data_IF_496395870026
#
_entry.id   IF_496395870026
#
_cell.length_a   1.000
_cell.length_b   1.000
_cell.length_c   1.000
_cell.angle_alpha   90.00
_cell.angle_beta   90.00
_cell.angle_gamma   90.00
#
_symmetry.space_group_name_H-M   'P 1'
#
loop_
_entity.id
_entity.type
_entity.pdbx_description
1 polymer ?
#
# COMPACT_ATOMS: atom_id res chain seq x y z
N UNK A 1 14.52 15.11 6.25
CA UNK A 1 14.22 13.96 5.45
C UNK A 1 13.08 13.69 6.08
N UNK A 2 11.78 13.02 4.98
CA UNK A 2 10.68 12.80 5.44
C UNK A 2 11.13 11.26 5.62
N UNK A 3 10.00 10.23 7.05
CA UNK A 3 10.36 9.22 7.08
C UNK A 3 8.36 8.22 6.62
N UNK A 4 8.98 7.67 5.77
CA UNK A 4 7.47 6.94 5.44
C UNK A 4 7.43 5.66 6.14
N UNK A 5 6.38 6.06 7.53
CA UNK A 5 6.00 4.71 7.75
C UNK A 5 5.24 3.76 7.46
N UNK A 6 5.56 2.22 7.07
CA UNK A 6 4.39 1.53 6.88
C UNK A 6 4.51 0.23 7.16
N UNK A 7 3.06 -0.34 7.26
CA UNK A 7 2.74 -1.42 7.78
C UNK A 7 2.95 -2.47 6.89
N UNK A 8 3.74 -3.71 7.45
CA UNK A 8 4.47 -4.88 7.03
C UNK A 8 5.75 -4.94 7.61
N UNK A 9 6.61 -5.68 7.24
CA UNK A 9 7.63 -6.20 7.53
C UNK A 9 7.54 -7.69 8.35
N UNK A 10 6.08 -7.82 9.48
CA UNK A 10 6.57 -8.27 10.69
C UNK A 10 7.41 -8.26 11.80
N UNK A 11 8.02 -8.89 12.43
CA UNK A 11 8.36 -8.57 13.64
C UNK A 11 9.78 -9.63 13.34
N UNK A 12 10.22 -10.01 12.10
CA UNK A 12 11.36 -11.08 11.70
C UNK A 12 12.23 -9.06 11.17
N UNK A 13 13.49 -9.38 11.26
CA UNK A 13 14.55 -8.40 10.70
C UNK A 13 14.45 -8.73 9.05
N UNK A 14 14.55 -9.78 8.63
CA UNK A 14 14.56 -10.32 7.55
C UNK A 14 13.41 -9.98 6.57
N UNK A 15 12.07 -9.88 7.58
CA UNK A 15 10.93 -9.51 6.57
C UNK A 15 10.56 -8.16 6.36
N UNK A 16 11.36 -7.48 7.50
CA UNK A 16 11.27 -5.66 7.38
C UNK A 16 12.27 -5.04 6.73
N UNK A 17 13.74 -5.85 6.31
CA UNK A 17 14.42 -5.52 5.13
C UNK A 17 14.09 -6.14 3.65
N UNK A 18 13.36 -6.98 3.68
CA UNK A 18 12.24 -7.56 2.35
C UNK A 18 11.34 -6.19 2.15
N UNK A 19 10.45 -5.93 3.21
CA UNK A 19 9.50 -4.84 3.24
C UNK A 19 10.26 -3.15 2.56
N UNK A 20 11.43 -2.89 2.89
CA UNK A 20 11.58 -1.65 2.96
C UNK A 20 12.52 -2.15 1.21
N UNK A 21 12.74 -2.90 1.12
CA UNK A 21 13.23 -3.31 -0.39
C UNK A 21 12.19 -3.12 -1.52
N UNK A 22 11.08 -3.55 -0.88
CA UNK A 22 9.56 -3.56 -1.47
C UNK A 22 9.49 -2.51 -2.24
N UNK A 23 8.73 -1.47 -0.97
CA UNK A 23 9.15 -0.25 -1.26
C UNK A 23 9.65 0.54 -1.75
N UNK A 24 11.00 0.73 -1.74
CA UNK A 24 12.28 0.98 -2.28
C UNK A 24 12.16 0.78 -3.73
N UNK A 25 12.17 -0.33 -4.10
CA UNK A 25 12.05 -0.59 -5.95
C UNK A 25 10.77 0.17 -6.28
N UNK A 26 9.67 -0.03 -5.49
CA UNK A 26 8.38 0.80 -6.22
C UNK A 26 8.55 2.32 -6.10
N UNK A 27 8.53 2.68 -5.19
CA UNK A 27 8.75 3.83 -5.44
C UNK A 27 9.80 4.68 -6.04
N UNK A 28 10.75 4.00 -6.09
CA UNK A 28 12.34 4.35 -6.92
C UNK A 28 11.61 4.30 -8.16
N UNK A 29 10.94 3.09 -9.13
CA UNK A 29 10.26 2.98 -10.11
C UNK A 29 8.85 4.14 -10.32
N UNK A 30 8.41 4.57 -9.12
CA UNK A 30 7.56 5.25 -9.32
C UNK A 30 7.90 7.21 -9.89
N UNK A 31 9.56 7.29 -9.49
CA UNK A 31 9.93 8.10 -9.76
C UNK A 31 10.96 9.32 -8.87
N UNK A 32 10.62 8.47 -7.41
CA UNK A 32 11.29 9.13 -6.63
C UNK A 32 12.95 9.26 -6.47
N UNK A 33 13.71 8.22 -7.17
CA UNK A 33 15.06 8.35 -7.51
C UNK A 33 15.59 9.54 -7.18
N UNK A 34 16.56 9.42 -6.20
CA UNK A 34 17.22 10.70 -6.27
C UNK A 34 16.58 11.41 -4.76
N UNK A 35 15.58 11.18 -4.27
CA UNK A 35 14.40 12.05 -3.65
C UNK A 35 14.00 10.99 -2.43
N UNK A 36 14.42 9.92 -1.93
CA UNK A 36 13.93 9.10 -1.46
C UNK A 36 13.19 9.63 0.01
N UNK A 37 12.21 9.08 0.48
CA UNK A 37 11.71 9.01 1.84
C UNK A 37 12.80 8.07 2.46
N UNK A 38 13.00 7.76 3.69
CA UNK A 38 13.40 7.05 4.72
C UNK A 38 12.05 6.24 4.92
N UNK A 39 12.25 4.74 4.17
CA UNK A 39 11.23 3.76 4.73
C UNK A 39 11.59 3.11 6.05
N UNK A 40 10.52 2.76 6.86
CA UNK A 40 10.48 1.86 7.99
C UNK A 40 9.21 1.11 7.53
N UNK A 41 9.72 0.04 7.80
CA UNK A 41 8.48 -1.36 7.95
C UNK A 41 8.35 -1.40 9.25
N UNK A 42 7.41 -1.08 10.01
CA UNK A 42 6.71 -1.31 10.99
C UNK A 42 6.49 -2.74 11.89
N UNK A 43 6.04 -3.55 11.29
CA UNK A 43 5.24 -4.77 11.33
C UNK A 43 3.79 -4.71 11.22
N UNK A 44 3.59 -4.62 12.24
CA UNK A 44 1.37 -4.57 12.67
C UNK A 44 1.56 -3.05 12.62
N UNK A 45 0.67 -2.95 12.24
CA UNK A 45 -1.05 -2.04 11.63
C UNK A 45 -0.73 -0.49 12.98
N UNK A 46 -0.97 -1.11 13.94
CA UNK A 46 -0.70 -0.71 15.33
C UNK A 46 0.47 -0.24 15.78
N UNK A 47 1.28 -0.60 15.48
CA UNK A 47 3.31 0.15 15.53
C UNK A 47 3.59 0.56 14.33
N UNK A 48 2.89 0.66 13.22
CA UNK A 48 3.01 2.03 12.30
C UNK A 48 2.28 2.86 12.54
N UNK A 49 1.22 3.12 12.95
CA UNK A 49 0.74 4.14 13.81
C UNK A 49 1.56 5.03 15.21
N UNK A 50 1.95 3.77 16.58
CA UNK A 50 2.41 4.59 17.09
C UNK A 50 3.86 4.98 16.27
N UNK A 51 4.52 3.90 15.90
CA UNK A 51 5.68 5.15 15.25
C UNK A 51 5.65 6.86 14.58
N UNK A 52 4.31 6.54 14.06
CA UNK A 52 4.40 8.19 12.65
C UNK A 52 3.94 8.86 13.70
N UNK A 53 3.05 8.44 15.12
CA UNK A 53 2.54 9.44 16.36
C UNK A 53 4.29 9.81 16.94
N UNK A 54 4.60 9.12 17.33
CA UNK A 54 6.18 9.42 17.88
C UNK A 54 6.54 10.45 16.71
N UNK A 55 7.14 9.71 15.58
CA UNK A 55 7.83 11.13 14.78
C UNK A 55 7.23 12.34 14.87
N UNK A 56 5.35 12.43 14.92
CA UNK A 56 4.67 13.52 14.86
C UNK A 56 5.29 14.35 16.70
N UNK A 57 4.88 13.57 17.31
CA UNK A 57 5.35 14.94 18.86
C UNK A 57 6.85 15.07 18.62
N UNK A 58 7.98 14.21 17.70
CA UNK A 58 9.05 15.38 17.63
C UNK A 58 9.39 16.10 16.76
N UNK A 59 8.35 16.53 16.24
CA UNK A 59 8.23 17.14 15.13
C UNK A 59 8.98 16.91 13.66
N UNK A 60 9.00 15.48 13.86
CA UNK A 60 10.01 14.75 12.33
C UNK A 60 8.98 15.30 11.63
N UNK A 61 9.07 15.19 10.05
CA UNK A 61 8.44 15.22 8.61
C UNK A 61 7.89 13.84 9.12
N UNK A 62 6.60 13.44 8.56
CA UNK A 62 6.62 11.70 8.67
C UNK A 62 5.31 11.44 7.27
N UNK A 63 5.15 10.31 7.09
CA UNK A 63 4.07 9.65 6.06
C UNK A 63 3.79 8.63 7.03
N UNK A 64 1.81 8.21 7.22
CA UNK A 64 1.92 6.69 7.11
C UNK A 64 1.25 6.03 6.24
N UNK A 65 1.34 4.99 5.72
CA UNK A 65 0.72 4.03 5.00
C UNK A 65 0.50 2.68 5.55
N UNK A 66 -0.66 2.08 5.26
CA UNK A 66 -1.34 1.73 6.23
C UNK A 66 -2.67 0.43 5.31
N UNK A 67 -2.76 -0.55 5.45
CA UNK A 67 -3.95 -1.13 5.21
C UNK A 67 -5.04 -0.80 5.22
N UNK A 68 -6.09 -0.38 4.53
CA UNK A 68 -7.70 0.36 5.34
C UNK A 68 -8.36 -0.74 5.27
N UNK A 69 -8.07 -2.06 5.42
CA UNK A 69 -8.30 -3.19 5.89
C UNK A 69 -9.76 -3.46 5.80
N UNK A 70 -10.82 -2.77 4.90
CA UNK A 70 -12.27 -2.80 4.69
C UNK A 70 -12.68 -1.83 3.79
N UNK A 71 -13.35 -2.16 2.63
CA UNK A 71 -13.67 -1.20 2.17
C UNK A 71 -14.27 0.17 2.45
N UNK A 72 -13.45 1.27 1.87
CA UNK A 72 -13.60 2.62 2.05
C UNK A 72 -15.20 3.09 1.74
N UNK A 73 -15.38 3.79 2.75
CA UNK A 73 -16.80 4.79 2.38
C UNK A 73 -16.64 5.72 1.75
N UNK A 74 -17.68 5.74 0.68
CA UNK A 74 -17.16 6.82 -0.46
C UNK A 74 -17.26 8.40 -0.10
N UNK A 75 -17.86 8.96 0.90
CA UNK A 75 -17.89 10.30 1.98
C UNK A 75 -16.36 9.93 2.53
N UNK A 76 -15.45 9.26 2.60
CA UNK A 76 -14.03 9.58 2.89
C UNK A 76 -13.30 9.76 1.42
N UNK A 77 -13.36 9.87 0.49
CA UNK A 77 -13.22 9.77 -0.71
C UNK A 77 -13.54 10.52 -1.75
N UNK A 78 -14.40 11.86 -1.33
CA UNK A 78 -14.74 12.92 -2.11
C UNK A 78 -14.19 14.38 -1.58
N UNK A 79 -14.15 15.02 -2.55
CA UNK A 79 -14.37 15.19 -4.25
C UNK A 79 -13.94 14.07 -5.17
N UNK A 80 -14.35 13.00 -5.97
CA UNK A 80 -13.58 12.44 -6.73
C UNK A 80 -12.34 13.01 -7.15
N UNK A 81 -12.51 14.03 -7.97
CA UNK A 81 -11.61 15.16 -8.25
C UNK A 81 -10.65 15.77 -7.58
N UNK A 82 -10.47 15.48 -6.39
CA UNK A 82 -9.48 16.54 -5.55
C UNK A 82 -9.20 15.15 -4.40
N UNK A 83 -7.96 14.51 -4.91
CA UNK A 83 -7.79 13.31 -3.52
C UNK A 83 -7.14 14.26 -2.20
N UNK A 84 -6.43 15.40 -2.85
CA UNK A 84 -5.96 16.20 -1.35
C UNK A 84 -6.76 16.43 0.01
N UNK A 85 -8.08 16.47 -0.41
CA UNK A 85 -9.20 16.70 0.62
C UNK A 85 -9.80 15.64 0.98
N UNK A 86 -9.31 13.87 0.60
CA UNK A 86 -10.20 12.72 0.77
C UNK A 86 -9.55 12.74 2.49
N UNK A 87 -10.07 11.77 3.11
CA UNK A 87 -10.05 11.72 4.70
C UNK A 87 -9.54 10.08 4.81
N UNK A 88 -8.47 9.93 5.03
CA UNK A 88 -8.24 8.53 5.69
C UNK A 88 -8.50 8.59 7.05
N UNK A 89 -8.02 9.92 7.56
CA UNK A 89 -8.44 9.39 9.10
C UNK A 89 -9.94 9.33 9.54
N UNK A 90 -11.05 9.40 8.97
CA UNK A 90 -12.00 9.26 9.21
C UNK A 90 -11.96 7.67 8.82
N UNK A 91 -11.68 7.33 8.00
CA UNK A 91 -11.96 5.55 7.74
C UNK A 91 -11.00 4.91 8.40
N UNK A 92 -9.97 5.42 8.99
CA UNK A 92 -9.04 4.55 11.07
C UNK A 92 -9.93 4.80 11.71
N UNK A 93 -10.62 6.14 12.10
CA UNK A 93 -10.98 5.87 13.34
C UNK A 93 -12.48 5.60 13.40
N UNK A 94 -13.72 5.32 11.95
CA UNK A 94 -14.57 4.13 12.27
C UNK A 94 -14.10 2.99 11.83
N UNK A 95 -13.21 2.50 11.54
CA UNK A 95 -12.84 1.19 11.54
C UNK A 95 -12.97 0.59 12.59
N UNK A 96 -14.06 -0.73 12.74
CA UNK A 96 -13.56 -1.39 14.27
C UNK A 96 -12.34 -2.34 13.85
N UNK A 97 -11.81 -1.85 15.47
CA UNK A 97 -10.50 -2.64 15.48
C UNK A 97 -9.06 -1.48 14.75
N UNK A 98 -9.26 -0.03 14.93
CA UNK A 98 -8.38 0.76 15.45
C UNK A 98 -8.46 1.77 16.17
N UNK A 99 -9.43 2.36 15.83
CA UNK A 99 -10.40 3.85 16.61
C UNK A 99 -9.49 4.29 16.26
N UNK A 100 -8.67 5.04 15.56
CA UNK A 100 -7.43 6.03 15.69
C UNK A 100 -7.76 7.11 15.32
N UNK A 101 -7.53 8.50 15.62
CA UNK A 101 -7.78 9.64 15.73
C UNK A 101 -6.27 10.21 15.24
N UNK A 102 -6.28 11.03 14.36
CA UNK A 102 -4.90 11.86 13.69
C UNK A 102 -4.09 12.57 15.53
N UNK A 103 -2.84 12.12 15.60
CA UNK A 103 -2.38 12.77 16.21
C UNK A 103 -2.42 14.55 16.09
N UNK A 104 -1.58 15.36 17.31
CA UNK A 104 -2.00 16.51 17.29
C UNK A 104 -1.03 16.97 15.64
N UNK A 105 -1.64 18.01 14.68
CA UNK A 105 -0.97 18.63 13.34
C UNK A 105 -0.50 17.48 12.61
N UNK A 106 -1.37 16.06 12.88
CA UNK A 106 -1.49 14.91 11.47
C UNK A 106 -2.23 15.93 10.21
N UNK A 107 -2.27 16.28 9.00
CA UNK A 107 -2.99 16.15 7.94
C UNK A 107 -3.25 14.98 7.52
N UNK A 108 -4.19 15.14 6.65
CA UNK A 108 -4.81 14.30 6.09
C UNK A 108 -3.81 13.52 4.74
N UNK A 109 -3.58 14.14 4.03
CA UNK A 109 -2.58 14.17 3.56
C UNK A 109 -0.88 13.66 4.02
N UNK A 110 -0.97 13.47 5.06
CA UNK A 110 0.48 12.47 5.69
C UNK A 110 -0.29 11.12 5.92
N UNK A 111 -1.50 10.75 5.79
CA UNK A 111 -1.99 9.46 6.12
C UNK A 111 -2.60 8.94 4.62
N UNK A 112 -2.03 7.34 4.28
CA UNK A 112 -2.20 7.02 2.67
C UNK A 112 -2.82 5.47 3.32
N UNK A 113 -3.47 5.22 2.29
CA UNK A 113 -4.44 3.82 2.51
C UNK A 113 -3.67 3.15 1.58
N UNK A 114 -3.48 1.42 1.51
CA UNK A 114 -2.89 0.72 0.47
C UNK A 114 -4.01 0.04 -0.04
N UNK A 115 -5.43 0.59 0.17
CA UNK A 115 -7.17 -0.03 0.24
C UNK A 115 -6.60 -1.65 1.24
N UNK A 116 -7.74 -2.00 0.73
CA UNK A 116 -8.58 -3.54 1.74
C UNK A 116 -7.03 -3.96 2.34
N UNK A 117 -5.73 -4.07 0.97
CA UNK A 117 -4.58 -4.89 1.38
C UNK A 117 -3.71 -4.45 0.47
N UNK A 118 -2.40 -4.16 0.52
CA UNK A 118 -1.54 -4.14 -0.32
C UNK A 118 -1.53 -4.85 -1.78
N UNK A 119 -2.05 -5.58 -1.23
CA UNK A 119 -2.36 -7.26 -2.33
C UNK A 119 -2.75 -6.62 -3.52
N UNK A 120 -4.05 -6.07 -3.67
CA UNK A 120 -4.77 -5.60 -4.08
C UNK A 120 -3.99 -4.73 -5.67
N UNK A 121 -3.05 -4.08 -5.30
CA UNK A 121 -2.19 -3.52 -6.80
C UNK A 121 -1.72 -4.26 -7.29
N UNK A 122 -1.17 -5.79 -6.90
CA UNK A 122 -0.79 -6.60 -8.13
C UNK A 122 -1.59 -7.21 -9.03
N UNK A 123 -3.30 -6.66 -8.78
CA UNK A 123 -4.10 -7.12 -9.94
C UNK A 123 -3.85 -5.98 -10.93
N UNK A 124 -2.97 -4.88 -10.79
CA UNK A 124 -3.11 -3.57 -11.98
C UNK A 124 -2.23 -4.17 -12.74
N UNK A 125 -0.62 -5.02 -12.42
CA UNK A 125 0.00 -5.53 -13.36
C UNK A 125 0.08 -7.04 -13.53
N UNK A 126 -0.89 -7.53 -14.18
CA UNK A 126 -1.13 -8.79 -14.30
C UNK A 126 -0.07 -9.27 -15.25
N UNK A 127 1.00 -8.79 -16.31
CA UNK A 127 1.89 -9.10 -17.04
C UNK A 127 2.74 -9.53 -15.90
N UNK A 128 3.34 -9.16 -14.78
CA UNK A 128 4.56 -9.15 -14.17
C UNK A 128 4.25 -10.31 -13.28
N UNK A 129 2.79 -10.60 -12.62
CA UNK A 129 2.10 -11.61 -12.09
C UNK A 129 2.27 -12.94 -13.17
N UNK A 130 2.08 -13.07 -14.08
CA UNK A 130 2.34 -13.75 -15.15
C UNK A 130 3.75 -14.32 -14.81
N UNK A 131 4.55 -13.66 -15.21
CA UNK A 131 6.16 -13.56 -15.89
C UNK A 131 6.68 -13.87 -14.58
N UNK A 132 6.21 -13.11 -13.28
CA UNK A 132 6.88 -13.56 -11.81
C UNK A 132 6.56 -15.17 -11.14
N UNK A 133 5.55 -15.69 -11.44
CA UNK A 133 4.83 -16.67 -11.47
C UNK A 133 5.56 -18.29 -12.49
N UNK A 134 5.45 -17.95 -13.71
CA UNK A 134 5.83 -18.75 -14.79
C UNK A 134 4.41 -19.54 -15.01
N UNK A 135 5.07 -20.39 -15.57
CA UNK A 135 4.14 -21.82 -16.29
C UNK A 135 3.26 -22.34 -14.88
N UNK A 136 1.93 -22.29 -15.40
CA UNK A 136 0.79 -23.13 -13.90
C UNK A 136 0.08 -21.58 -13.54
N UNK A 137 0.47 -20.60 -14.25
CA UNK A 137 -0.05 -19.07 -13.83
C UNK A 137 -1.33 -19.17 -14.24
N UNK A 138 -2.28 -18.83 -13.80
CA UNK A 138 -4.24 -19.13 -14.39
C UNK A 138 -4.42 -18.04 -13.81
N UNK A 139 -3.92 -16.89 -14.91
CA UNK A 139 -4.75 -15.40 -14.97
C UNK A 139 -6.27 -14.99 -14.82
N UNK A 140 -7.10 -16.12 -14.83
CA UNK A 140 -7.83 -15.92 -15.15
C UNK A 140 -9.04 -16.21 -14.12
N UNK A 141 -8.28 -16.74 -12.86
CA UNK A 141 -8.22 -17.04 -11.06
C UNK A 141 -8.46 -15.67 -10.55
N UNK A 142 -7.88 -14.67 -11.23
CA UNK A 142 -8.14 -13.47 -10.82
C UNK A 142 -9.46 -12.59 -11.01
N UNK A 143 -9.86 -11.91 -10.25
CA UNK A 143 -10.96 -11.11 -10.61
C UNK A 143 -10.93 -10.18 -10.94
N UNK A 144 -11.53 -9.44 -12.19
CA UNK A 144 -12.16 -8.60 -13.31
C UNK A 144 -11.61 -7.28 -13.07
N UNK A 145 -10.51 -6.70 -12.68
CA UNK A 145 -10.30 -5.35 -12.35
C UNK A 145 -10.25 -4.31 -13.58
N UNK A 146 -11.08 -3.69 -13.26
CA UNK A 146 -11.55 -2.13 -13.94
C UNK A 146 -11.04 -0.73 -13.16
N UNK A 147 -10.02 -0.07 -13.41
CA UNK A 147 -9.62 1.35 -13.36
C UNK A 147 -10.48 1.90 -11.97
N UNK A 148 -11.34 1.19 -11.74
CA UNK A 148 -12.72 2.12 -10.74
C UNK A 148 -13.10 1.14 -10.01
N UNK A 149 -12.68 0.26 -9.73
CA UNK A 149 -12.91 -1.68 -8.86
C UNK A 149 -11.79 -1.91 -8.33
N UNK A 150 -10.48 -2.07 -8.53
CA UNK A 150 -9.53 -2.13 -8.11
C UNK A 150 -9.91 -2.14 -6.75
N UNK A 151 -10.42 -1.14 -5.75
CA UNK A 151 -9.94 -1.14 -4.48
C UNK A 151 -11.18 -1.31 -3.57
N UNK A 152 -12.03 -2.04 -4.15
CA UNK A 152 -13.29 -2.69 -3.85
C UNK A 152 -13.30 -3.71 -3.57
N UNK A 153 -12.62 -4.85 -4.26
CA UNK A 153 -12.60 -5.91 -4.51
C UNK A 153 -11.79 -6.74 -3.09
N UNK A 154 -12.91 -7.17 -2.19
CA UNK A 154 -12.57 -7.69 -0.62
C UNK A 154 -11.25 -8.18 -0.26
N UNK A 155 -10.62 -8.30 0.89
CA UNK A 155 -9.47 -8.23 0.85
C UNK A 155 -9.33 -10.36 1.08
N UNK A 156 -10.25 -10.56 1.19
CA UNK A 156 -10.68 -12.30 1.37
C UNK A 156 -10.52 -12.88 -0.27
N UNK A 157 -11.37 -12.07 -0.92
CA UNK A 157 -11.13 -12.31 -2.55
C UNK A 157 -9.71 -12.25 -2.84
N UNK A 158 -9.06 -11.11 -2.66
CA UNK A 158 -7.69 -11.17 -2.88
C UNK A 158 -7.08 -12.17 -2.70
N UNK A 159 -6.95 -12.38 -1.66
CA UNK A 159 -5.94 -13.70 -1.21
C UNK A 159 -6.46 -15.24 -1.79
N UNK A 160 -7.99 -15.11 -2.28
CA UNK A 160 -8.42 -16.25 -2.55
C UNK A 160 -7.83 -16.71 -3.98
N UNK A 161 -8.09 -15.43 -5.04
CA UNK A 161 -7.56 -15.29 -5.93
C UNK A 161 -6.21 -15.94 -6.34
N UNK A 162 -5.22 -14.69 -5.59
CA UNK A 162 -4.31 -15.08 -5.63
C UNK A 162 -3.65 -16.55 -5.30
N UNK A 163 -4.02 -17.48 -4.33
CA UNK A 163 -3.79 -18.49 -3.97
C UNK A 163 -4.25 -19.56 -5.39
N UNK A 164 -5.63 -19.28 -5.68
CA UNK A 164 -6.08 -20.25 -6.47
C UNK A 164 -5.41 -19.71 -8.14
N UNK A 165 -4.34 -18.28 -8.37
CA UNK A 165 -4.28 -18.20 -9.33
C UNK A 165 -2.81 -18.79 -9.48
N UNK A 166 -2.12 -19.40 -8.68
CA UNK A 166 -0.70 -19.70 -8.20
C UNK A 166 -0.43 -20.99 -8.05
N UNK A 167 -2.18 -21.80 -7.86
CA UNK A 167 -2.04 -22.94 -7.16
C UNK A 167 -0.95 -23.95 -7.90
N UNK A 168 -1.12 -24.06 -8.94
CA UNK A 168 0.03 -24.42 -9.92
C UNK A 168 1.23 -24.12 -10.73
N UNK A 169 1.83 -23.45 -10.09
CA UNK A 169 2.74 -22.34 -10.16
C UNK A 169 4.09 -23.43 -9.16
N UNK A 170 5.05 -23.62 -9.82
CA UNK A 170 6.12 -23.92 -9.29
C UNK A 170 6.16 -23.37 -7.80
N UNK A 171 5.94 -21.86 -7.35
CA UNK A 171 6.11 -20.85 -6.59
C UNK A 171 4.72 -20.61 -6.09
N UNK A 172 4.02 -20.89 -5.30
CA UNK A 172 2.18 -20.50 -4.70
C UNK A 172 2.64 -19.18 -4.20
N UNK A 173 1.47 -18.61 -4.66
CA UNK A 173 1.75 -17.15 -3.69
C UNK A 173 1.13 -17.47 -2.00
N UNK A 174 1.99 -16.87 -1.10
CA UNK A 174 2.32 -16.54 0.44
C UNK A 174 2.31 -14.90 0.94
N UNK A 175 1.77 -14.59 1.68
CA UNK A 175 2.24 -13.64 2.54
C UNK A 175 3.21 -13.14 3.11
N UNK A 176 3.46 -12.36 2.74
CA UNK A 176 5.22 -11.92 3.84
C UNK A 176 6.03 -11.42 2.51
N UNK A 177 7.71 -12.21 1.99
CA UNK A 177 8.65 -11.85 1.31
C UNK A 177 8.17 -12.20 -0.13
N UNK A 178 7.24 -12.88 -0.18
CA UNK A 178 7.18 -12.99 -1.90
C UNK A 178 6.30 -11.66 -1.80
N UNK A 179 4.92 -10.84 -1.18
CA UNK A 179 4.64 -9.91 -1.33
C UNK A 179 5.36 -8.76 -1.48
N UNK A 180 5.97 -8.43 -0.75
CA UNK A 180 7.24 -7.38 -0.90
C UNK A 180 8.27 -7.58 -2.34
N UNK A 181 8.75 -8.94 -2.73
CA UNK A 181 9.28 -9.61 -4.04
C UNK A 181 8.25 -8.70 -5.39
N UNK A 182 7.40 -9.30 -4.99
CA UNK A 182 6.41 -8.67 -6.57
C UNK A 182 5.92 -7.42 -6.24
N UNK A 183 5.96 -6.34 -4.83
CA UNK A 183 5.78 -4.85 -5.06
C UNK A 183 6.91 -4.47 -5.23
N UNK A 184 8.33 -5.42 -5.04
CA UNK A 184 9.11 -4.51 -5.64
C UNK A 184 9.44 -4.77 -7.65
N UNK A 185 8.63 -5.42 -7.91
CA UNK A 185 8.41 -5.90 -9.83
C UNK A 185 7.62 -4.90 -10.39
N UNK A 186 6.01 -4.86 -9.87
CA UNK A 186 5.42 -4.52 -10.50
C UNK A 186 5.46 -2.73 -11.23
N UNK A 187 4.60 -2.65 -12.08
CA UNK A 187 4.73 -1.30 -12.21
C UNK A 187 3.65 -0.17 -11.70
N UNK A 188 4.47 0.75 -10.95
CA UNK A 188 4.53 1.80 -10.36
C UNK A 188 2.99 2.78 -11.00
N UNK A 189 2.85 2.84 -12.76
CA UNK A 189 2.40 3.62 -13.49
C UNK A 189 1.10 2.82 -13.75
N UNK A 190 1.60 1.73 -13.47
CA UNK A 190 0.12 0.57 -13.66
C UNK A 190 -1.01 0.86 -12.54
N UNK A 191 -0.26 0.60 -11.61
CA UNK A 191 -0.98 0.27 -10.30
C UNK A 191 -1.80 1.85 -9.72
N UNK A 192 -0.84 3.23 -10.55
CA UNK A 192 -1.49 4.47 -10.11
C UNK A 192 -2.69 4.85 -10.98
N UNK A 193 -2.46 4.18 -12.40
CA UNK A 193 -3.90 3.96 -13.12
C UNK A 193 -4.77 3.85 -12.63
N UNK A 194 -4.61 2.23 -11.79
CA UNK A 194 -6.02 1.20 -11.20
C UNK A 194 -6.44 2.06 -10.32
N UNK A 195 -5.74 2.42 -8.84
CA UNK A 195 -5.40 2.68 -7.83
C UNK A 195 -5.90 4.31 -7.47
N UNK A 196 -6.45 4.67 -7.29
CA UNK A 196 -6.56 6.38 -6.91
C UNK A 196 -5.64 6.80 -5.75
N UNK A 197 -6.15 5.67 -4.68
CA UNK A 197 -5.49 5.92 -3.46
C UNK A 197 -3.88 5.88 -3.57
N UNK A 198 -3.65 4.46 -4.71
CA UNK A 198 -2.13 4.50 -4.56
C UNK A 198 -1.35 5.94 -5.47
N UNK A 199 -2.72 6.72 -6.25
CA UNK A 199 -2.13 7.74 -7.23
C UNK A 199 -1.76 8.58 -5.83
N UNK A 200 -2.91 8.80 -5.20
CA UNK A 200 -2.74 9.70 -3.90
C UNK A 200 -1.20 9.98 -3.26
N UNK A 201 -1.14 8.53 -2.80
CA UNK A 201 0.10 8.39 -2.23
C UNK A 201 1.23 8.68 -2.65
N UNK A 202 1.50 8.61 -4.08
CA UNK A 202 3.18 8.11 -4.59
C UNK A 202 2.80 9.85 -5.18
N UNK A 203 2.05 11.01 -5.41
CA UNK A 203 1.87 11.89 -5.98
C UNK A 203 2.21 12.80 -4.58
N UNK A 204 1.63 12.74 -3.47
CA UNK A 204 1.78 13.76 -2.44
C UNK A 204 3.12 13.43 -1.72
N UNK A 205 3.57 12.18 -2.08
CA UNK A 205 4.82 11.67 -1.16
C UNK A 205 5.95 12.37 -2.12
N UNK A 206 6.06 12.59 -2.95
CA UNK A 206 6.70 12.71 -4.37
C UNK A 206 6.68 14.37 -4.15
N UNK A 207 5.37 15.02 -4.00
CA UNK A 207 5.28 16.75 -3.57
C UNK A 207 6.26 17.00 -2.06
N UNK A 208 6.11 16.22 -1.11
CA UNK A 208 6.56 16.21 0.26
C UNK A 208 7.92 15.94 -0.12
N UNK A 209 8.73 15.43 -1.05
CA UNK A 209 10.32 14.87 -1.14
C UNK A 209 10.73 16.17 -2.22
N UNK A 210 10.06 16.93 -2.39
CA UNK A 210 9.90 18.56 -3.27
C UNK A 210 10.88 19.40 -2.77
N UNK A 211 10.34 19.66 -1.28
CA UNK A 211 9.83 20.90 -0.11
C UNK A 211 11.59 20.44 0.51
#
# INVERSE_FOLDING_TARGET
MVKLYVEGGGDSTFLQAQCRRGFHEFLKKAGLKGKMPRITACGGRQQAYDHYCTALKRGEPAVLLVDSETPIAPEHQQPKNQPAQWLPWQHLKARSGDGWSPPANALDNDCHLMVQVMESWFLADRDTLKAFFGPGFRENALPAVNPDNIERVPKDEIYKALKQATQHCKTKYSKGELSFKLLAEIDPAKVMAASPWAKRFVITLKEKMRK
#
